data_IF_587166399406
#
_entry.id   IF_587166399406
#
_cell.length_a   1.000
_cell.length_b   1.000
_cell.length_c   1.000
_cell.angle_alpha   90.00
_cell.angle_beta   90.00
_cell.angle_gamma   90.00
#
_symmetry.space_group_name_H-M   'P 1'
#
loop_
_entity.id
_entity.type
_entity.pdbx_description
1 polymer ?
#
# COMPACT_ATOMS: atom_id res chain seq x y z
N UNK A 1 13.55 -19.26 -11.76
CA UNK A 1 13.30 -18.74 -11.04
C UNK A 1 11.81 -17.79 -10.74
N UNK A 2 12.24 -17.19 -11.71
CA UNK A 2 10.83 -16.40 -12.49
C UNK A 2 9.35 -16.97 -12.67
N UNK A 3 9.79 -17.88 -13.55
CA UNK A 3 8.62 -19.19 -13.20
C UNK A 3 7.86 -19.61 -12.22
N UNK A 4 8.55 -19.65 -11.47
CA UNK A 4 8.45 -20.21 -9.67
C UNK A 4 7.32 -18.83 -9.25
N UNK A 5 7.98 -17.74 -9.28
CA UNK A 5 7.60 -16.29 -8.68
C UNK A 5 5.79 -16.01 -9.21
N UNK A 6 6.51 -16.35 -10.67
CA UNK A 6 4.57 -16.21 -11.83
C UNK A 6 3.60 -17.25 -11.12
N UNK A 7 4.24 -18.17 -11.07
CA UNK A 7 3.11 -19.61 -10.46
C UNK A 7 2.51 -19.23 -9.61
N UNK A 8 3.50 -18.65 -8.45
CA UNK A 8 3.18 -18.83 -6.83
C UNK A 8 2.17 -17.65 -7.15
N UNK A 9 2.81 -16.54 -7.77
CA UNK A 9 1.49 -15.00 -8.04
C UNK A 9 0.31 -15.59 -7.91
N UNK A 10 0.22 -16.38 -9.23
CA UNK A 10 -1.11 -16.84 -9.72
C UNK A 10 -2.03 -18.11 -9.11
N UNK A 11 -1.17 -18.49 -7.97
CA UNK A 11 -1.67 -19.60 -6.70
C UNK A 11 -2.57 -18.14 -5.78
N UNK A 12 -1.68 -17.89 -5.26
CA UNK A 12 -1.72 -16.99 -3.94
C UNK A 12 -3.23 -15.44 -4.78
N UNK A 13 -2.89 -15.29 -5.79
CA UNK A 13 -3.93 -13.86 -6.35
C UNK A 13 -5.24 -14.63 -6.81
N UNK A 14 -5.26 -15.98 -7.77
CA UNK A 14 -5.98 -16.36 -8.73
C UNK A 14 -6.36 -15.53 -9.55
N UNK A 15 -5.24 -14.44 -10.16
CA UNK A 15 -5.23 -14.23 -11.42
C UNK A 15 -4.20 -14.31 -12.10
N UNK A 16 -4.00 -14.27 -13.26
CA UNK A 16 -3.30 -14.28 -14.25
C UNK A 16 -2.04 -13.27 -14.26
N UNK A 17 -0.90 -13.77 -13.98
CA UNK A 17 -0.13 -12.70 -13.75
C UNK A 17 0.44 -11.70 -15.49
N UNK A 18 -0.51 -12.49 -15.99
CA UNK A 18 -0.38 -11.34 -17.79
C UNK A 18 -1.17 -10.01 -16.84
N UNK A 19 -2.41 -9.83 -16.06
CA UNK A 19 -3.33 -8.57 -16.05
C UNK A 19 -2.65 -8.20 -14.81
N UNK A 20 -1.86 -8.01 -14.39
CA UNK A 20 -0.69 -7.17 -13.53
C UNK A 20 -0.36 -5.85 -14.30
N UNK A 21 -0.86 -4.83 -13.64
CA UNK A 21 -0.42 -3.87 -14.49
C UNK A 21 1.21 -3.06 -13.32
N UNK A 22 1.56 -2.16 -14.14
CA UNK A 22 2.52 -1.32 -13.08
C UNK A 22 2.78 -0.59 -12.44
N UNK A 23 1.54 -0.80 -11.31
CA UNK A 23 1.07 0.48 -10.38
C UNK A 23 0.86 -0.52 -9.70
N UNK A 24 1.22 -0.40 -8.37
CA UNK A 24 0.46 -1.43 -7.63
C UNK A 24 0.52 -0.84 -6.40
N UNK A 25 -1.04 -1.07 -5.41
CA UNK A 25 -1.46 -0.93 -4.39
C UNK A 25 -1.78 -2.07 -3.89
N UNK A 26 -0.79 -2.32 -2.31
CA UNK A 26 -1.39 -3.07 -1.68
C UNK A 26 -2.20 -2.58 -0.54
N UNK A 27 -3.02 -3.34 -0.19
CA UNK A 27 -3.56 -3.51 1.43
C UNK A 27 -4.27 -4.52 2.20
N UNK A 28 -4.20 -4.16 3.34
CA UNK A 28 -5.11 -5.17 4.54
C UNK A 28 -6.32 -5.53 4.78
N UNK A 29 -6.99 -4.82 3.75
CA UNK A 29 -8.26 -4.87 4.33
C UNK A 29 -9.45 -5.16 3.42
N UNK A 30 -10.56 -5.60 3.74
CA UNK A 30 -11.26 -6.05 2.47
C UNK A 30 -12.30 -4.72 1.92
N UNK A 31 -12.53 -3.82 3.03
CA UNK A 31 -13.05 -3.33 1.87
C UNK A 31 -12.18 -2.02 1.21
N UNK A 32 -11.22 -1.79 1.39
CA UNK A 32 -10.53 -1.39 -0.04
C UNK A 32 -10.77 -2.15 -1.47
N UNK A 33 -10.97 -3.34 -1.19
CA UNK A 33 -11.62 -4.34 -2.08
C UNK A 33 -12.98 -4.18 -3.12
N UNK A 34 -13.49 -3.87 -1.88
CA UNK A 34 -15.12 -3.42 -2.32
C UNK A 34 -15.28 -2.26 -3.26
N UNK A 35 -14.14 -0.90 -2.83
CA UNK A 35 -14.21 0.46 -2.33
C UNK A 35 -13.22 -0.08 -4.20
N UNK A 36 -12.80 -0.26 -4.52
CA UNK A 36 -12.02 -0.47 -5.59
C UNK A 36 -12.59 -0.68 -7.09
N UNK A 37 -13.91 -1.60 -6.63
CA UNK A 37 -14.55 -2.57 -7.56
C UNK A 37 -15.37 -1.19 -8.41
N UNK A 38 -15.94 -0.79 -7.13
CA UNK A 38 -17.03 1.04 -7.43
C UNK A 38 -15.96 2.17 -8.41
N UNK A 39 -15.18 2.42 -8.08
CA UNK A 39 -14.29 2.80 -8.94
C UNK A 39 -14.01 2.54 -10.05
N UNK A 40 -13.54 1.52 -9.80
CA UNK A 40 -13.37 0.67 -11.47
C UNK A 40 -14.48 0.71 -12.33
N UNK A 41 -15.93 0.38 -11.83
CA UNK A 41 -16.79 0.12 -13.02
C UNK A 41 -17.21 1.83 -13.27
N UNK A 42 -17.33 2.60 -12.38
CA UNK A 42 -17.46 3.83 -12.38
C UNK A 42 -16.32 4.95 -13.57
N UNK A 43 -14.27 4.44 -13.14
CA UNK A 43 -13.45 4.26 -14.62
C UNK A 43 -13.99 3.67 -15.73
N UNK A 44 -14.30 2.36 -16.04
CA UNK A 44 -14.71 1.85 -17.41
C UNK A 44 -15.95 2.42 -17.99
N UNK A 45 -16.73 3.39 -17.48
CA UNK A 45 -18.06 4.35 -18.06
C UNK A 45 -17.22 5.42 -18.22
N UNK A 46 -15.95 6.35 -18.05
CA UNK A 46 -15.89 7.30 -18.22
C UNK A 46 -14.62 6.94 -19.50
N UNK A 47 -15.21 7.14 -20.94
CA UNK A 47 -13.89 7.03 -21.89
C UNK A 47 -13.01 8.00 -21.72
N UNK A 48 -12.83 8.99 -20.97
CA UNK A 48 -11.17 9.34 -20.75
C UNK A 48 -10.54 9.22 -19.87
N UNK A 49 -11.12 8.03 -19.29
CA UNK A 49 -10.01 7.21 -18.28
C UNK A 49 -9.33 6.77 -19.07
N UNK A 50 -8.78 6.16 -20.17
CA UNK A 50 -8.39 5.48 -20.23
C UNK A 50 -8.18 4.20 -20.07
N UNK A 51 -9.07 3.91 -18.70
CA UNK A 51 -8.80 1.90 -18.84
C UNK A 51 -9.83 1.49 -19.66
N UNK A 52 -9.47 0.46 -19.88
CA UNK A 52 -9.96 -0.65 -20.85
C UNK A 52 -10.81 -1.97 -19.74
N UNK A 53 -10.13 -3.03 -19.14
CA UNK A 53 -11.32 -3.68 -18.40
C UNK A 53 -10.99 -3.91 -17.00
N UNK A 54 -11.87 -4.16 -16.01
CA UNK A 54 -11.21 -4.73 -14.67
C UNK A 54 -11.00 -6.25 -14.70
N UNK A 55 -10.24 -6.20 -14.01
CA UNK A 55 -9.95 -7.90 -13.80
C UNK A 55 -10.17 -8.80 -12.31
N UNK A 56 -11.39 -9.36 -11.60
CA UNK A 56 -10.64 -10.18 -10.94
C UNK A 56 -10.85 -11.41 -10.61
N UNK A 57 -9.77 -11.99 -9.08
CA UNK A 57 -9.87 -13.42 -8.52
C UNK A 57 -10.49 -14.38 -10.25
N UNK A 58 -9.89 -15.30 -10.25
CA UNK A 58 -10.61 -16.46 -11.45
C UNK A 58 -10.21 -15.77 -12.65
N UNK A 59 -9.62 -14.48 -12.99
CA UNK A 59 -9.13 -14.14 -14.45
C UNK A 59 -11.08 -13.84 -15.10
N UNK A 60 -11.81 -12.95 -14.10
CA UNK A 60 -13.05 -12.78 -14.46
C UNK A 60 -12.90 -11.33 -15.26
N UNK A 61 -13.17 -11.18 -16.45
CA UNK A 61 -13.24 -9.79 -17.35
C UNK A 61 -14.24 -9.30 -17.09
N UNK A 62 -14.18 -7.75 -16.87
CA UNK A 62 -15.17 -7.14 -16.61
C UNK A 62 -14.65 -6.05 -17.61
N UNK A 63 -15.49 -5.73 -18.71
CA UNK A 63 -15.88 -4.43 -20.11
C UNK A 63 -16.46 -3.29 -19.51
N UNK A 64 -16.64 -1.93 -20.57
CA UNK A 64 -17.58 -1.35 -20.67
C UNK A 64 -18.94 -1.62 -21.45
N UNK A 65 -18.58 -2.73 -22.25
CA UNK A 65 -19.77 -3.53 -23.06
C UNK A 65 -20.29 -4.58 -22.30
N UNK A 66 -19.86 -5.34 -20.86
CA UNK A 66 -19.93 -6.18 -19.81
C UNK A 66 -19.64 -5.92 -18.63
N UNK A 67 -20.73 -5.11 -18.21
CA UNK A 67 -20.38 -4.44 -16.73
C UNK A 67 -20.96 -5.36 -15.76
N UNK A 68 -21.09 -6.91 -15.95
CA UNK A 68 -21.16 -8.09 -15.29
C UNK A 68 -20.26 -8.27 -14.23
N UNK A 69 -20.28 -7.70 -12.98
CA UNK A 69 -19.21 -8.65 -11.74
C UNK A 69 -19.72 -9.91 -11.78
N UNK A 70 -18.64 -10.99 -11.98
CA UNK A 70 -18.72 -12.40 -11.77
C UNK A 70 -18.20 -12.98 -10.37
N UNK A 71 -19.60 -12.74 -9.31
CA UNK A 71 -18.69 -13.18 -7.92
C UNK A 71 -18.37 -14.51 -7.87
N UNK A 72 -16.97 -14.54 -7.33
CA UNK A 72 -16.55 -15.99 -6.77
C UNK A 72 -17.05 -16.33 -5.34
N UNK A 73 -17.36 -17.64 -5.56
CA UNK A 73 -17.86 -18.16 -4.26
C UNK A 73 -16.31 -18.31 -3.21
N UNK A 74 -15.49 -18.17 -3.35
CA UNK A 74 -14.20 -18.27 -2.85
C UNK A 74 -13.23 -17.55 -3.02
N UNK A 75 -12.99 -16.53 -2.07
CA UNK A 75 -11.68 -15.56 -2.35
C UNK A 75 -10.35 -16.38 -2.08
N UNK A 76 -9.47 -16.06 -2.93
CA UNK A 76 -7.84 -16.70 -3.30
C UNK A 76 -7.44 -15.71 -1.69
N UNK A 77 -6.45 -16.60 -1.07
CA UNK A 77 -5.35 -16.22 -0.54
C UNK A 77 -4.74 -14.60 -0.53
N UNK A 78 -4.92 -13.94 -0.95
CA UNK A 78 -4.73 -12.59 -1.67
C UNK A 78 -5.45 -12.13 -2.67
N UNK A 79 -6.29 -11.60 -2.56
CA UNK A 79 -7.52 -11.00 -3.43
C UNK A 79 -7.02 -9.72 -4.10
N UNK A 80 -6.64 -10.01 -5.67
CA UNK A 80 -6.40 -9.15 -6.33
C UNK A 80 -7.15 -8.59 -7.30
N UNK A 81 -7.55 -7.07 -7.60
CA UNK A 81 -7.85 -6.48 -9.16
C UNK A 81 -7.19 -6.27 -9.61
N UNK A 82 -7.38 -5.94 -10.64
CA UNK A 82 -6.52 -5.31 -12.14
C UNK A 82 -7.12 -4.33 -12.89
N UNK A 83 -7.29 -3.24 -12.73
CA UNK A 83 -8.01 -2.04 -13.47
C UNK A 83 -6.91 -1.84 -14.75
N UNK A 84 -7.21 -2.39 -15.85
CA UNK A 84 -6.32 -2.70 -16.67
C UNK A 84 -6.11 -0.87 -17.89
N UNK A 85 -5.01 -1.29 -18.63
CA UNK A 85 -5.17 -0.08 -19.44
C UNK A 85 -3.88 -0.94 -20.48
N UNK A 86 -3.78 -0.48 -21.77
CA UNK A 86 -3.93 -1.20 -23.16
C UNK A 86 -1.75 -1.09 -22.97
N UNK A 87 -1.32 -0.30 -22.61
CA UNK A 87 -0.19 -0.34 -22.28
C UNK A 87 0.22 -1.01 -20.71
N UNK A 88 -0.13 -0.87 -19.79
CA UNK A 88 -0.16 -2.14 -18.71
C UNK A 88 0.79 -0.88 -17.95
N UNK A 89 0.03 0.25 -17.81
CA UNK A 89 0.09 1.72 -16.58
C UNK A 89 -1.06 1.53 -15.83
N UNK A 90 -1.95 0.74 -16.35
CA UNK A 90 -2.98 0.89 -14.97
C UNK A 90 -2.96 0.27 -13.46
N UNK A 91 -3.56 0.06 -12.84
CA UNK A 91 -3.33 -0.03 -11.71
C UNK A 91 -3.80 -1.54 -10.77
N UNK A 92 -2.91 -2.10 -10.12
CA UNK A 92 -3.56 -3.74 -9.71
C UNK A 92 -3.42 -3.30 -8.11
N UNK A 93 -4.49 -3.75 -7.41
CA UNK A 93 -4.50 -3.81 -6.11
C UNK A 93 -4.71 -4.77 -5.64
N UNK A 94 -3.77 -5.41 -4.85
CA UNK A 94 -3.61 -6.51 -3.62
C UNK A 94 -3.81 -6.74 -2.59
N UNK A 95 -4.63 -7.13 -1.59
CA UNK A 95 -5.19 -7.42 -0.05
C UNK A 95 -4.00 -8.71 0.16
N UNK A 96 -2.72 -8.41 0.67
CA UNK A 96 -2.24 -9.31 1.12
C UNK A 96 -2.64 -9.90 2.68
N UNK A 97 -3.69 -9.47 3.37
CA UNK A 97 -3.84 -10.00 4.51
C UNK A 97 -2.95 -8.92 5.33
N UNK A 98 -2.95 -9.55 7.02
CA UNK A 98 -2.49 -8.61 7.86
C UNK A 98 -0.89 -9.58 8.02
N UNK A 99 -0.08 -9.21 8.06
CA UNK A 99 1.56 -9.32 8.90
C UNK A 99 2.82 -9.18 7.78
N UNK A 100 3.80 -8.62 8.22
CA UNK A 100 4.88 -8.80 7.29
C UNK A 100 5.24 -10.09 6.78
N UNK A 101 5.08 -11.32 7.48
CA UNK A 101 5.22 -12.66 6.39
C UNK A 101 4.47 -12.58 4.85
N UNK A 102 3.16 -11.91 5.00
CA UNK A 102 2.46 -11.75 4.21
C UNK A 102 2.81 -10.77 3.14
N UNK A 103 3.34 -9.46 3.45
CA UNK A 103 3.90 -8.53 3.02
C UNK A 103 5.01 -9.05 1.71
N UNK A 104 6.02 -9.93 2.58
CA UNK A 104 7.14 -10.25 2.27
C UNK A 104 6.92 -10.92 1.00
N UNK A 105 5.89 -11.97 1.38
CA UNK A 105 5.72 -13.23 -0.05
C UNK A 105 5.01 -12.41 -0.92
N UNK A 106 3.84 -11.40 -0.94
CA UNK A 106 3.44 -10.39 -1.84
C UNK A 106 4.47 -9.84 -2.90
N UNK A 107 5.25 -8.98 -1.87
CA UNK A 107 6.69 -8.41 -2.77
C UNK A 107 7.77 -8.97 -3.56
N UNK A 108 7.52 -10.34 -2.83
CA UNK A 108 9.00 -11.08 -3.49
C UNK A 108 8.75 -11.73 -4.73
N UNK A 109 7.37 -11.86 -5.09
CA UNK A 109 6.84 -12.25 -5.82
C UNK A 109 6.21 -11.07 -7.05
N UNK A 110 6.17 -10.67 -6.73
CA UNK A 110 5.21 -9.21 -7.86
C UNK A 110 6.77 -8.81 -7.94
N UNK A 111 7.88 -8.45 -7.04
CA UNK A 111 9.16 -7.31 -7.77
C UNK A 111 9.50 -8.05 -9.09
N UNK A 112 9.01 -9.24 -9.56
CA UNK A 112 9.08 -9.79 -10.35
C UNK A 112 9.20 -9.55 -12.69
N UNK A 113 7.91 -9.03 -12.18
CA UNK A 113 6.97 -8.37 -12.63
C UNK A 113 7.70 -6.47 -12.61
N UNK A 114 8.67 -6.42 -12.11
CA UNK A 114 8.90 -4.97 -12.18
C UNK A 114 8.08 -3.85 -12.22
N UNK A 115 7.28 -3.42 -11.22
CA UNK A 115 6.50 -2.78 -11.05
C UNK A 115 7.11 -1.39 -11.19
N UNK A 116 6.39 -0.01 -11.92
CA UNK A 116 7.21 1.06 -11.65
C UNK A 116 7.14 1.89 -10.63
N UNK A 117 5.73 1.35 -9.74
CA UNK A 117 5.94 1.59 -8.04
C UNK A 117 4.49 0.78 -7.21
N UNK A 118 5.11 0.44 -6.08
CA UNK A 118 4.18 0.11 -5.09
C UNK A 118 3.96 1.26 -4.44
N UNK A 119 2.34 1.65 -3.36
CA UNK A 119 2.17 1.65 -2.66
C UNK A 119 1.39 0.94 -1.49
N UNK A 120 1.48 1.31 -0.32
CA UNK A 120 0.99 0.65 1.24
C UNK A 120 -0.02 1.67 1.47
N UNK A 121 -1.32 1.33 1.12
CA UNK A 121 -2.64 1.76 1.63
C UNK A 121 -3.37 0.90 3.03
N UNK A 122 -3.29 1.16 4.43
CA UNK A 122 -3.62 0.59 5.51
C UNK A 122 -3.96 1.13 6.53
N UNK A 123 -4.46 0.79 7.56
CA UNK A 123 -5.14 1.04 8.95
C UNK A 123 -3.66 1.25 9.94
N UNK A 124 -3.52 1.91 10.40
CA UNK A 124 -1.94 2.18 11.77
C UNK A 124 -2.54 2.51 13.20
N UNK A 125 -2.44 2.29 13.99
CA UNK A 125 -1.97 2.53 15.56
C UNK A 125 -1.69 3.81 15.49
N UNK A 126 -2.17 4.88 15.96
CA UNK A 126 -1.43 6.21 16.28
C UNK A 126 -0.40 6.20 17.40
N UNK A 127 0.79 6.44 17.48
CA UNK A 127 1.27 6.49 18.91
C UNK A 127 1.47 8.38 19.44
N UNK A 128 0.87 8.86 19.01
CA UNK A 128 0.79 10.66 19.66
C UNK A 128 -0.69 10.72 19.54
N UNK A 129 -0.82 11.84 21.03
CA UNK A 129 -2.10 12.07 22.08
C UNK A 129 -2.55 13.14 20.38
N UNK A 130 -1.47 13.73 20.48
CA UNK A 130 -2.42 15.29 18.75
C UNK A 130 -3.05 14.69 18.15
N UNK A 131 -2.61 12.93 17.61
CA UNK A 131 -3.77 12.49 16.64
C UNK A 131 -5.10 12.49 16.36
N UNK A 132 -6.04 12.24 15.85
CA UNK A 132 -6.78 12.13 15.93
C UNK A 132 -7.56 10.68 14.46
N UNK A 133 -8.46 10.00 15.19
CA UNK A 133 -8.74 8.83 14.08
C UNK A 133 -9.16 9.43 12.44
N UNK A 134 -8.87 8.62 11.94
CA UNK A 134 -9.38 9.06 10.57
C UNK A 134 -7.72 10.27 10.05
N UNK A 135 -6.96 10.82 10.77
CA UNK A 135 -5.60 11.12 10.68
C UNK A 135 -4.90 10.32 9.65
N UNK A 136 -4.41 11.13 8.31
CA UNK A 136 -3.28 9.82 7.27
C UNK A 136 -1.74 10.49 7.93
N UNK A 137 -1.22 9.18 8.15
CA UNK A 137 0.30 9.16 8.64
C UNK A 137 0.62 8.87 6.88
N UNK A 138 1.65 9.67 7.12
CA UNK A 138 2.79 9.36 5.14
C UNK A 138 4.12 9.36 5.99
N UNK A 139 4.23 7.72 5.69
CA UNK A 139 5.68 7.76 6.45
C UNK A 139 7.00 7.87 5.49
N UNK A 140 8.23 8.55 5.73
CA UNK A 140 9.14 9.56 5.78
C UNK A 140 10.38 8.76 6.12
N UNK A 141 9.94 7.58 7.01
CA UNK A 141 11.22 6.64 7.34
C UNK A 141 10.71 5.16 8.02
N UNK A 142 11.20 4.06 7.93
CA UNK A 142 10.91 2.88 8.64
C UNK A 142 11.12 2.64 9.81
N UNK A 143 10.70 2.20 10.67
CA UNK A 143 11.45 1.21 12.00
C UNK A 143 10.70 -0.26 11.61
N UNK A 144 12.09 -1.64 11.60
CA UNK A 144 11.91 -2.43 11.24
C UNK A 144 11.53 -3.38 12.34
N UNK A 145 10.67 -3.76 13.02
CA UNK A 145 10.40 -4.51 14.32
C UNK A 145 9.77 -5.77 13.93
N UNK A 146 9.51 -6.09 12.29
CA UNK A 146 9.06 -7.08 12.14
C UNK A 146 9.87 -8.60 11.51
N UNK A 147 10.94 -7.88 11.43
CA UNK A 147 11.91 -8.97 11.71
C UNK A 147 12.13 -10.09 10.67
N UNK A 148 11.07 -10.48 9.23
CA UNK A 148 11.20 -10.82 8.13
C UNK A 148 12.01 -11.06 7.57
N UNK A 149 13.07 -9.77 7.32
CA UNK A 149 14.04 -9.38 6.86
C UNK A 149 15.40 -8.85 6.56
N UNK A 150 15.61 -9.53 8.02
CA UNK A 150 17.00 -8.79 8.95
C UNK A 150 17.91 -10.22 8.07
N UNK A 151 17.66 -11.31 7.70
CA UNK A 151 18.89 -11.70 6.76
C UNK A 151 18.67 -11.38 5.30
N UNK A 152 17.67 -10.96 4.75
CA UNK A 152 18.12 -10.33 3.31
C UNK A 152 18.41 -9.12 3.69
N UNK A 153 17.81 -7.87 3.91
CA UNK A 153 18.78 -6.33 4.51
C UNK A 153 18.53 -6.35 5.64
N UNK A 154 19.92 -6.42 6.26
CA UNK A 154 20.33 -6.36 7.89
C UNK A 154 19.84 -4.91 8.28
N UNK A 155 19.22 -4.38 9.72
CA UNK A 155 18.66 -3.55 10.46
C UNK A 155 19.26 -2.05 10.51
N UNK A 156 20.44 -2.11 10.10
CA UNK A 156 21.41 -1.14 10.43
C UNK A 156 21.39 -0.54 8.73
N UNK A 157 20.94 -1.20 7.71
CA UNK A 157 20.75 -0.20 6.60
C UNK A 157 19.36 0.62 6.44
N UNK A 158 19.51 1.76 6.57
CA UNK A 158 18.46 2.82 6.27
C UNK A 158 17.21 2.80 5.20
N UNK A 159 16.20 2.34 5.11
CA UNK A 159 15.26 2.42 4.03
C UNK A 159 14.46 4.08 4.74
N UNK A 160 15.38 4.52 3.26
CA UNK A 160 14.36 6.04 3.69
C UNK A 160 12.98 6.24 2.67
N UNK A 161 12.19 6.96 3.33
CA UNK A 161 11.28 7.54 2.01
C UNK A 161 11.96 8.28 0.60
N UNK A 162 11.17 8.00 -0.38
CA UNK A 162 11.55 8.20 -1.98
C UNK A 162 10.73 9.99 -2.10
N UNK A 163 11.62 11.26 -1.90
CA UNK A 163 10.68 12.30 -2.27
C UNK A 163 9.76 12.95 -3.50
N UNK A 164 9.78 11.85 -4.51
CA UNK A 164 8.89 11.62 -5.37
C UNK A 164 7.22 11.52 -5.07
N UNK A 165 7.45 10.49 -4.23
CA UNK A 165 6.77 9.37 -4.01
C UNK A 165 6.13 10.36 -2.73
N UNK A 166 7.06 10.82 -1.75
CA UNK A 166 6.19 11.84 -0.54
C UNK A 166 5.30 13.35 -1.21
N UNK A 167 6.25 13.67 -2.35
CA UNK A 167 5.41 15.18 -2.73
C UNK A 167 4.14 14.50 -3.72
N UNK A 168 3.94 13.62 -4.51
CA UNK A 168 2.86 12.63 -5.11
C UNK A 168 1.83 12.12 -3.75
N UNK A 169 2.01 12.16 -2.83
CA UNK A 169 1.30 11.20 -1.68
C UNK A 169 0.80 12.78 -1.05
N UNK A 170 1.47 13.48 -0.73
CA UNK A 170 1.17 14.90 0.01
C UNK A 170 0.21 15.55 -0.91
N UNK A 171 0.41 15.42 -2.35
CA UNK A 171 -0.57 16.21 -3.16
C UNK A 171 -2.00 15.63 -3.38
N UNK A 172 -1.51 14.34 -3.21
CA UNK A 172 -2.55 13.59 -3.51
C UNK A 172 -3.84 13.35 -2.52
N UNK A 173 -3.12 13.83 -0.70
CA UNK A 173 -3.99 13.73 -0.07
C UNK A 173 -4.73 15.70 0.19
N UNK A 174 -3.91 16.53 -0.69
CA UNK A 174 -4.33 17.81 -0.35
C UNK A 174 -5.61 17.69 -2.16
N UNK A 175 -5.55 17.37 -3.22
CA UNK A 175 -6.71 17.20 -3.70
C UNK A 175 -7.98 16.74 -3.58
N UNK A 176 -7.54 15.25 -3.17
CA UNK A 176 -8.77 14.80 -2.57
C UNK A 176 -9.33 15.22 -1.22
N UNK A 177 -8.76 15.69 -0.09
CA UNK A 177 -9.47 16.80 0.47
C UNK A 177 -9.66 17.82 0.58
N UNK A 178 -9.17 18.57 -0.58
CA UNK A 178 -9.08 20.13 -0.77
C UNK A 178 -8.49 20.87 0.38
N UNK A 179 -7.74 20.49 0.93
CA UNK A 179 -7.02 21.48 2.19
C UNK A 179 -5.48 21.29 1.44
N UNK A 180 -4.93 22.64 2.54
CA UNK A 180 -3.63 23.21 1.58
C UNK A 180 -2.90 23.80 3.20
N UNK A 181 -1.50 23.60 3.26
CA UNK A 181 -0.88 24.19 4.34
C UNK A 181 -0.98 23.94 5.44
N UNK A 182 -1.38 24.72 6.20
CA UNK A 182 -1.28 24.12 7.62
C UNK A 182 -2.34 23.27 8.04
N UNK A 183 -3.58 23.74 7.58
CA UNK A 183 -5.24 22.43 7.20
C UNK A 183 -4.60 21.19 6.53
N UNK A 184 -3.91 20.93 5.73
CA UNK A 184 -3.65 19.74 5.61
C UNK A 184 -2.32 18.92 6.39
N UNK A 185 -1.84 19.75 6.88
CA UNK A 185 -0.96 19.02 7.84
C UNK A 185 -1.68 18.78 9.89
N UNK A 186 -2.85 19.49 9.78
CA UNK A 186 -3.33 18.92 10.99
C UNK A 186 -3.72 17.93 10.75
N UNK A 187 -4.74 17.14 9.57
CA UNK A 187 -4.63 16.03 9.36
C UNK A 187 -4.05 14.55 8.83
N UNK A 188 -2.88 15.49 8.05
CA UNK A 188 -1.91 14.35 7.34
C UNK A 188 -0.14 14.80 8.41
N UNK A 189 0.17 13.66 8.76
CA UNK A 189 1.68 14.04 9.48
C UNK A 189 2.62 13.08 8.87
N UNK A 190 3.73 13.47 8.48
CA UNK A 190 4.94 12.59 7.60
C UNK A 190 5.78 12.49 9.57
N UNK A 191 5.99 11.16 9.77
CA UNK A 191 6.75 10.41 10.73
C UNK A 191 7.36 9.11 10.20
N UNK A 192 7.85 8.94 10.99
CA UNK A 192 8.69 7.78 11.20
C UNK A 192 7.32 7.01 11.48
N UNK A 193 7.43 5.62 10.69
CA UNK A 193 6.21 4.50 11.24
C UNK A 193 6.89 3.18 11.30
N UNK A 194 6.49 2.33 12.28
CA UNK A 194 6.89 1.33 12.85
C UNK A 194 6.23 -0.08 12.48
N UNK A 195 6.97 -0.91 11.90
CA UNK A 195 6.17 -2.29 11.99
C UNK A 195 6.56 -3.37 12.66
N UNK A 196 5.43 -4.34 12.95
CA UNK A 196 5.81 -5.02 13.73
C UNK A 196 5.41 -6.38 13.16
N UNK A 197 5.81 -7.76 14.36
CA UNK A 197 5.21 -9.17 13.93
C UNK A 197 4.37 -9.17 14.70
N UNK A 198 4.37 -8.88 15.96
CA UNK A 198 3.13 -9.04 16.61
C UNK A 198 2.15 -8.36 16.87
N UNK A 199 1.23 -9.02 16.79
CA UNK A 199 -0.42 -8.20 16.42
C UNK A 199 -0.76 -7.75 18.07
N UNK A 200 -0.60 -8.60 19.16
CA UNK A 200 -1.32 -8.03 20.12
C UNK A 200 -0.12 -7.63 20.92
N UNK A 201 1.03 -6.88 20.47
CA UNK A 201 2.25 -6.40 21.16
C UNK A 201 1.54 -5.81 22.65
N UNK A 202 0.43 -5.14 22.69
CA UNK A 202 -0.05 -4.25 24.17
C UNK A 202 -0.86 -5.50 24.93
N UNK A 203 -0.72 -6.66 24.90
CA UNK A 203 -0.74 -7.64 26.05
C UNK A 203 0.36 -8.17 26.29
N UNK A 204 1.16 -7.87 26.04
CA UNK A 204 2.52 -7.78 26.78
C UNK A 204 3.03 -7.32 27.51
N UNK A 205 4.26 -7.04 28.78
CA UNK A 205 4.58 -5.50 29.24
C UNK A 205 5.19 -5.11 27.91
N UNK A 206 5.14 -4.19 27.96
CA UNK A 206 5.23 -2.62 26.86
C UNK A 206 6.37 -1.82 27.00
N UNK A 207 6.82 -2.16 28.36
CA UNK A 207 7.69 -0.45 28.60
C UNK A 207 8.53 -0.37 27.60
N UNK A 208 9.45 -1.55 27.31
CA UNK A 208 10.36 -1.68 26.39
C UNK A 208 10.20 -0.93 25.08
N UNK A 209 9.07 -1.90 24.37
CA UNK A 209 8.56 -1.34 23.10
C UNK A 209 8.27 0.14 22.95
N UNK A 210 7.25 0.29 23.70
CA UNK A 210 6.77 1.98 24.29
C UNK A 210 8.55 2.82 24.29
N UNK A 211 9.57 2.48 24.76
CA UNK A 211 10.75 3.23 24.83
C UNK A 211 11.50 3.44 23.62
N UNK A 212 11.61 1.94 23.07
CA UNK A 212 11.97 1.85 21.67
C UNK A 212 10.98 2.70 20.94
N UNK A 213 10.08 2.59 20.54
CA UNK A 213 8.92 4.10 19.85
C UNK A 213 9.58 5.03 19.81
N UNK A 214 9.21 5.70 20.97
CA UNK A 214 9.50 6.72 21.55
C UNK A 214 11.12 7.27 21.53
N UNK A 215 11.79 6.55 21.27
CA UNK A 215 13.43 6.93 20.74
C UNK A 215 13.65 6.97 19.16
N UNK A 216 12.51 5.90 18.34
CA UNK A 216 12.65 6.28 17.22
C UNK A 216 11.97 6.92 16.54
N UNK A 217 11.51 8.02 17.29
CA UNK A 217 10.01 8.96 17.06
C UNK A 217 8.92 8.64 15.96
N UNK A 218 8.76 7.20 16.21
CA UNK A 218 7.62 7.04 15.40
C UNK A 218 6.56 7.70 15.53
N UNK A 219 5.46 7.63 14.85
CA UNK A 219 4.14 8.72 15.23
C UNK A 219 3.00 7.54 14.45
N UNK A 220 3.43 6.27 14.26
CA UNK A 220 2.33 5.61 13.60
C UNK A 220 3.30 3.82 13.66
N UNK A 221 2.35 2.42 13.97
CA UNK A 221 2.54 1.27 14.15
C UNK A 221 1.79 0.87 13.35
N UNK A 222 2.61 -0.36 12.42
CA UNK A 222 1.11 -1.25 11.74
C UNK A 222 2.13 -2.82 11.43
N UNK A 223 2.01 -3.35 10.41
CA UNK A 223 2.69 -4.78 10.85
C UNK A 223 2.99 -4.96 9.37
N UNK A 224 3.54 -4.03 8.25
CA UNK A 224 3.53 -4.38 6.67
C UNK A 224 4.27 -3.17 5.66
N UNK A 225 4.40 -2.35 6.51
CA UNK A 225 4.82 -0.78 5.76
C UNK A 225 6.62 -0.88 5.43
N UNK A 226 7.09 -1.30 6.26
CA UNK A 226 8.66 -1.38 6.49
C UNK A 226 9.28 -2.71 5.84
N UNK A 227 8.44 -4.20 5.82
CA UNK A 227 8.35 -5.13 4.97
C UNK A 227 8.72 -4.56 3.42
N UNK A 228 7.71 -4.00 2.89
CA UNK A 228 7.09 -3.40 1.91
C UNK A 228 7.79 -2.25 1.72
N UNK A 229 8.26 -1.19 2.27
CA UNK A 229 9.16 -0.79 1.99
C UNK A 229 10.94 -1.25 2.30
N UNK A 230 11.09 -1.96 2.54
CA UNK A 230 12.75 -2.61 2.44
C UNK A 230 12.30 -3.89 1.26
N UNK A 231 11.49 -4.63 0.73
CA UNK A 231 11.46 -4.71 -0.36
C UNK A 231 11.62 -3.85 -1.49
N UNK A 232 10.91 -3.19 -2.13
CA UNK A 232 11.04 -1.70 -2.76
C UNK A 232 12.47 -0.93 -2.68
N UNK A 233 13.00 -0.84 -1.39
CA UNK A 233 14.39 -0.96 -1.62
C UNK A 233 15.20 -2.11 -2.14
N UNK A 234 15.28 -3.03 -1.81
CA UNK A 234 16.08 -4.55 -1.92
C UNK A 234 15.91 -4.73 -3.73
N UNK A 235 14.69 -4.59 -4.29
CA UNK A 235 14.11 -4.85 -5.47
C UNK A 235 14.39 -3.49 -6.78
N UNK A 236 14.64 -1.89 -5.66
CA UNK A 236 14.70 -1.36 -6.42
C UNK A 236 13.59 -0.68 -7.52
N UNK A 237 12.19 -0.94 -6.02
CA UNK A 237 10.99 -0.82 -6.52
C UNK A 237 10.64 0.66 -5.97
N UNK A 238 10.06 1.67 -6.86
CA UNK A 238 9.62 3.19 -5.96
C UNK A 238 8.55 2.63 -4.98
N UNK A 239 8.58 3.04 -3.84
CA UNK A 239 7.97 2.43 -2.78
C UNK A 239 7.28 3.95 -1.91
N UNK A 240 6.05 3.81 -1.24
CA UNK A 240 5.48 4.24 -0.66
C UNK A 240 4.95 3.64 0.56
N UNK A 241 4.51 4.82 1.73
CA UNK A 241 3.14 4.29 2.15
C UNK A 241 2.25 5.62 2.91
N UNK A 242 0.87 5.64 2.78
CA UNK A 242 -0.03 6.33 3.13
C UNK A 242 -1.00 5.61 4.21
N UNK A 243 -0.66 5.84 5.49
CA UNK A 243 -1.61 5.24 6.87
C UNK A 243 -2.78 5.55 7.15
N UNK A 244 -3.94 5.38 7.80
CA UNK A 244 -4.99 6.33 8.32
C UNK A 244 -4.70 5.65 9.57
N UNK A 245 -5.23 6.18 10.68
CA UNK A 245 -4.92 6.36 11.94
C UNK A 245 -6.33 5.63 12.72
N UNK A 246 -6.48 4.45 12.55
CA UNK A 246 -7.77 3.40 13.17
C UNK A 246 -8.06 3.52 14.69
N UNK A 247 -7.31 3.49 15.65
CA UNK A 247 -7.23 3.79 16.50
C UNK A 247 -5.57 4.09 17.17
N UNK A 248 -5.56 4.16 18.71
CA UNK A 248 -4.80 4.89 19.39
C UNK A 248 -4.23 4.19 20.99
N UNK A 249 -4.04 2.77 21.38
CA UNK A 249 -4.25 2.19 21.98
C UNK A 249 -3.35 2.35 23.16
N UNK A 250 -2.11 3.49 23.02
CA UNK A 250 -1.53 4.34 23.89
C UNK A 250 -2.33 5.33 24.61
N UNK A 251 -3.44 6.03 24.42
CA UNK A 251 -4.35 7.29 24.43
C UNK A 251 -5.85 6.47 24.73
N UNK A 252 -6.04 4.50 24.96
CA UNK A 252 -7.32 4.80 25.38
C UNK A 252 -8.41 4.82 24.62
N UNK A 253 -7.73 4.98 22.79
CA UNK A 253 -8.93 4.92 21.92
C UNK A 253 -8.79 3.58 21.48
N UNK A 254 -9.07 2.86 22.10
CA UNK A 254 -9.10 1.52 21.34
C UNK A 254 -10.22 1.04 20.75
N UNK A 255 -10.02 -0.17 19.43
CA UNK A 255 -10.64 -0.29 18.50
C UNK A 255 -11.82 -0.91 18.94
N UNK A 256 -13.07 -0.41 19.14
CA UNK A 256 -13.84 -1.35 19.95
C UNK A 256 -15.32 -1.82 18.36
N UNK A 257 -15.82 -3.22 18.75
CA UNK A 257 -16.49 -3.57 17.60
C UNK A 257 -17.91 -2.71 17.34
N UNK A 258 -17.89 -2.75 16.15
CA UNK A 258 -18.96 -1.62 15.95
C UNK A 258 -18.75 -0.18 15.53
N UNK A 259 -17.78 0.94 16.40
CA UNK A 259 -17.86 1.84 15.69
C UNK A 259 -16.81 1.87 14.25
N UNK A 260 -15.76 0.27 14.45
CA UNK A 260 -14.66 0.48 13.83
C UNK A 260 -15.75 0.34 12.12
N UNK A 261 -16.64 0.03 12.07
CA UNK A 261 -17.82 -0.28 10.77
C UNK A 261 -17.96 0.95 10.10
N UNK A 262 -18.17 2.19 10.45
CA UNK A 262 -18.74 3.20 9.84
C UNK A 262 -17.85 3.99 10.05
N UNK A 263 -16.74 4.22 10.56
CA UNK A 263 -15.10 4.97 10.23
C UNK A 263 -14.71 4.27 9.23
N UNK A 264 -14.44 3.11 9.16
CA UNK A 264 -14.02 2.18 7.98
C UNK A 264 -14.42 3.11 6.36
N UNK A 265 -15.47 2.25 6.61
CA UNK A 265 -16.30 2.99 5.28
C UNK A 265 -16.23 4.40 4.52
N UNK A 266 -16.68 5.53 5.54
CA UNK A 266 -16.36 6.59 5.67
C UNK A 266 -14.81 7.16 5.14
N UNK A 267 -13.63 6.72 5.81
CA UNK A 267 -12.18 6.82 5.44
C UNK A 267 -11.77 6.17 4.36
N UNK A 268 -12.41 4.55 4.24
CA UNK A 268 -11.58 3.85 3.39
C UNK A 268 -11.54 4.74 1.54
N UNK A 269 -12.78 5.11 1.58
CA UNK A 269 -13.42 5.37 0.40
C UNK A 269 -12.76 6.86 -0.51
N UNK A 270 -12.09 7.55 0.70
CA UNK A 270 -11.07 9.01 0.45
C UNK A 270 -9.31 8.41 0.61
N UNK A 271 -9.43 7.21 1.19
CA UNK A 271 -8.08 7.47 1.57
C UNK A 271 -7.14 6.22 0.20
N UNK A 272 -8.74 5.40 -0.22
CA UNK A 272 -8.15 4.58 -1.55
C UNK A 272 -8.21 5.69 -2.61
N UNK A 273 -9.34 6.61 -2.59
CA UNK A 273 -8.96 7.78 -3.70
C UNK A 273 -7.88 8.27 -4.05
N UNK A 274 -7.09 8.84 -3.07
CA UNK A 274 -5.89 9.59 -2.32
C UNK A 274 -4.79 8.29 -3.39
N UNK A 275 -4.53 7.53 -2.53
CA UNK A 275 -4.06 6.32 -3.31
C UNK A 275 -4.08 6.07 -4.82
N UNK A 276 -4.95 5.81 -5.33
CA UNK A 276 -5.75 6.18 -7.03
C UNK A 276 -5.31 6.94 -7.42
N UNK A 277 -4.98 8.61 -7.09
CA UNK A 277 -4.76 9.79 -7.72
C UNK A 277 -3.53 9.54 -7.31
N UNK A 278 -2.76 9.06 -6.35
CA UNK A 278 -1.12 9.36 -6.43
C UNK A 278 -0.67 8.46 -7.55
N UNK A 279 -0.91 6.85 -7.51
CA UNK A 279 -0.94 6.26 -9.39
C UNK A 279 -0.66 7.15 -10.04
N UNK A 280 -2.34 7.39 -10.61
CA UNK A 280 -2.24 8.35 -11.62
C UNK A 280 -1.60 9.17 -11.74
N UNK A 281 -0.72 9.94 -10.76
CA UNK A 281 0.33 10.86 -11.17
C UNK A 281 1.93 10.62 -11.25
N UNK A 282 1.65 9.28 -10.20
CA UNK A 282 3.18 8.97 -10.82
C UNK A 282 3.42 8.27 -12.26
N UNK A 283 2.02 7.52 -12.92
CA UNK A 283 2.22 7.07 -14.37
C UNK A 283 2.33 8.51 -15.19
N UNK A 284 2.02 9.44 -15.40
CA UNK A 284 2.28 10.38 -15.91
C UNK A 284 3.66 11.15 -15.77
N UNK A 285 4.20 11.10 -14.96
CA UNK A 285 5.87 11.30 -14.34
C UNK A 285 6.60 10.16 -15.13
N UNK A 286 7.75 11.06 -15.90
CA UNK A 286 8.91 10.10 -16.77
C UNK A 286 9.53 9.43 -15.51
N UNK A 287 9.92 7.76 -16.43
CA UNK A 287 10.57 6.85 -15.34
C UNK A 287 11.89 7.49 -14.80
N UNK A 288 12.74 7.90 -15.39
CA UNK A 288 13.77 8.60 -15.01
C UNK A 288 14.01 9.57 -13.58
N UNK A 289 12.45 10.38 -13.94
CA UNK A 289 12.55 11.23 -12.59
C UNK A 289 11.60 10.65 -12.00
N UNK A 290 10.95 9.66 -12.08
CA UNK A 290 10.01 8.85 -10.72
C UNK A 290 11.40 7.87 -9.88
N UNK A 291 12.49 7.87 -10.46
CA UNK A 291 13.40 6.79 -9.84
C UNK A 291 14.42 7.60 -9.68
N UNK A 292 14.22 8.97 -9.23
CA UNK A 292 15.83 10.19 -8.87
C UNK A 292 16.79 10.02 -8.51
N UNK A 293 17.32 8.04 -9.28
CA UNK A 293 18.73 8.28 -8.74
C UNK A 293 18.72 7.08 -9.83
N UNK A 294 20.55 7.16 -10.09
CA UNK A 294 20.74 5.71 -10.54
C UNK A 294 20.96 4.68 -10.40
N UNK A 295 20.00 4.58 -9.42
CA UNK A 295 20.01 3.45 -8.57
C UNK A 295 18.98 2.14 -9.54
N UNK A 296 18.38 2.13 -10.32
CA UNK A 296 17.24 1.86 -11.02
C UNK A 296 18.03 2.13 -12.74
N UNK A 297 18.24 1.45 -13.57
CA UNK A 297 18.16 1.13 -14.33
C UNK A 297 17.47 -0.49 -15.50
N UNK A 298 16.74 0.07 -16.59
CA UNK A 298 16.01 -1.19 -16.94
C UNK A 298 16.92 -2.14 -17.70
N UNK A 299 18.25 -1.88 -18.21
CA UNK A 299 19.28 -2.25 -18.36
C UNK A 299 20.28 -2.86 -17.98
N UNK A 300 20.58 -2.30 -16.72
CA UNK A 300 21.29 -2.87 -15.55
C UNK A 300 20.61 -4.58 -14.77
N UNK A 301 21.30 -5.10 -14.62
CA UNK A 301 21.12 -6.24 -13.50
C UNK A 301 21.43 -5.60 -12.26
N UNK A 302 20.10 -6.13 -11.46
CA UNK A 302 20.21 -5.49 -10.14
C UNK A 302 21.25 -5.70 -8.95
N UNK A 303 22.28 -6.18 -9.68
CA UNK A 303 23.41 -6.71 -8.39
C UNK A 303 24.75 -7.18 -9.51
N UNK A 304 25.32 -5.74 -10.13
CA UNK A 304 26.54 -5.42 -10.73
C UNK A 304 27.16 -4.31 -9.34
#
# INVERSE_FOLDING_TARGET
>A
RVDYSLARLAHYTATDPVHFQNHILFTNYGFYMDEFVNFALDALKDTNSGYTSFVASGNHITTLENLVLTKTNKQPQMPTYHLTRADGSGITLVNIGVGPSNAKTATDHIAVMRPHAWLMLGHCAGLRNSQSLGDYVLAHAYLREDSVLDEDLPVWIPVPALAEIQITLEDAVAQITKLKGYALKKIMRTGTVASVDNRNWELREHTGPVQRLSQSRAIALDMESATIAANGFRFRVPYGTLLCVSDKPLHGELKLPGMASEFYRTQVTSHLKIGIKAMEALREMPLERLHSRKLRSFDETAFL
#
